data_IF_529619929810
#
_entry.id   IF_529619929810
#
_cell.length_a   1.000
_cell.length_b   1.000
_cell.length_c   1.000
_cell.angle_alpha   90.00
_cell.angle_beta   90.00
_cell.angle_gamma   90.00
#
_symmetry.space_group_name_H-M   'P 1'
#
loop_
_entity.id
_entity.type
_entity.pdbx_description
1 polymer ?
#
# COMPACT_ATOMS: atom_id res chain seq x y z
N UNK A 1 -18.72 13.69 -9.57
CA UNK A 1 -17.77 14.88 -9.03
C UNK A 1 -16.41 13.89 -9.39
N UNK A 2 -15.40 14.48 -10.00
CA UNK A 2 -14.45 14.83 -9.94
C UNK A 2 -13.23 14.73 -8.87
N UNK A 3 -12.96 14.05 -7.90
CA UNK A 3 -12.07 13.92 -7.04
C UNK A 3 -10.77 13.68 -7.61
N UNK A 4 -10.12 14.99 -6.78
CA UNK A 4 -9.01 15.36 -7.01
C UNK A 4 -7.85 14.17 -7.35
N UNK A 5 -8.03 13.03 -6.50
CA UNK A 5 -7.16 12.17 -6.51
C UNK A 5 -7.16 11.63 -7.68
N UNK A 6 -8.51 11.68 -8.24
CA UNK A 6 -8.70 10.65 -9.47
C UNK A 6 -7.16 10.66 -10.61
N UNK A 7 -6.71 12.08 -10.45
CA UNK A 7 -5.59 11.83 -11.27
C UNK A 7 -4.52 11.44 -10.86
N UNK A 8 -4.10 10.74 -9.29
CA UNK A 8 -3.39 9.78 -9.43
C UNK A 8 -3.57 8.58 -10.28
N UNK A 9 -4.43 7.66 -10.45
CA UNK A 9 -4.79 6.70 -11.38
C UNK A 9 -4.70 7.18 -13.05
N UNK A 10 -4.17 8.12 -13.50
CA UNK A 10 -3.93 8.80 -14.98
C UNK A 10 -2.30 8.56 -14.87
N UNK A 11 -1.72 8.45 -13.76
CA UNK A 11 -0.06 8.14 -13.76
C UNK A 11 0.55 6.94 -14.67
N UNK A 12 1.19 7.74 -15.68
CA UNK A 12 2.12 6.69 -16.83
C UNK A 12 3.06 6.13 -15.86
N UNK A 13 2.53 4.48 -15.80
CA UNK A 13 4.09 3.99 -14.95
C UNK A 13 4.93 3.70 -16.40
N UNK A 14 6.56 2.90 -15.61
CA UNK A 14 7.44 2.99 -16.67
C UNK A 14 7.48 1.75 -17.26
N UNK A 15 7.28 1.47 -18.62
CA UNK A 15 7.63 -0.09 -18.74
C UNK A 15 8.44 -0.96 -18.47
N UNK A 16 8.66 -1.87 -17.68
CA UNK A 16 9.24 -2.58 -17.13
C UNK A 16 9.86 -2.03 -15.66
N UNK A 17 9.88 -3.26 -14.68
CA UNK A 17 10.04 -2.63 -13.36
C UNK A 17 11.23 -2.73 -12.48
N UNK A 18 12.37 -2.82 -13.52
CA UNK A 18 13.84 -1.82 -13.16
C UNK A 18 13.83 -0.22 -13.46
N UNK A 19 12.61 0.18 -13.74
CA UNK A 19 12.73 1.55 -14.04
C UNK A 19 12.11 2.55 -12.50
N UNK A 20 12.88 3.82 -12.71
CA UNK A 20 12.58 4.77 -11.40
C UNK A 20 11.37 4.87 -11.94
N UNK A 21 10.26 5.88 -11.15
CA UNK A 21 9.25 6.70 -11.34
C UNK A 21 9.31 8.04 -11.61
N UNK A 22 8.62 8.53 -12.28
CA UNK A 22 8.46 9.65 -12.94
C UNK A 22 8.82 11.06 -11.49
N UNK A 23 9.36 11.97 -11.59
CA UNK A 23 9.00 13.34 -10.97
C UNK A 23 7.60 13.47 -10.38
N UNK A 24 6.71 13.50 -11.16
CA UNK A 24 5.43 13.62 -10.87
C UNK A 24 4.55 12.77 -9.92
N UNK A 25 4.84 11.52 -10.65
CA UNK A 25 4.60 10.42 -9.84
C UNK A 25 5.28 10.22 -7.87
N UNK A 26 6.55 10.30 -7.81
CA UNK A 26 7.04 10.80 -6.53
C UNK A 26 6.36 12.06 -5.97
N UNK A 27 5.85 13.13 -6.68
CA UNK A 27 5.07 14.33 -6.06
C UNK A 27 3.70 13.65 -5.48
N UNK A 28 3.51 12.74 -5.99
CA UNK A 28 1.65 12.26 -5.43
C UNK A 28 2.15 11.39 -4.57
N UNK A 29 3.23 10.65 -4.88
CA UNK A 29 3.50 9.37 -3.39
C UNK A 29 3.92 10.37 -2.55
N UNK A 30 4.52 11.40 -2.32
CA UNK A 30 4.64 12.78 -1.20
C UNK A 30 3.37 13.49 -0.84
N UNK A 31 2.36 13.53 -1.89
CA UNK A 31 1.30 13.97 -1.14
C UNK A 31 0.47 12.55 -0.47
N UNK A 32 0.06 11.64 -1.39
CA UNK A 32 -0.22 10.51 -0.75
C UNK A 32 0.13 10.20 0.66
N UNK A 33 1.27 10.32 0.75
CA UNK A 33 2.22 10.02 2.16
C UNK A 33 1.41 10.66 3.29
N UNK A 34 1.21 11.88 3.11
CA UNK A 34 0.85 13.20 3.71
C UNK A 34 -0.26 13.12 4.41
N UNK A 35 -1.45 12.53 3.49
CA UNK A 35 -2.91 12.42 3.60
C UNK A 35 -2.76 11.01 4.54
N UNK A 36 -2.19 10.21 4.15
CA UNK A 36 -2.42 8.97 4.99
C UNK A 36 -2.10 8.90 6.50
N UNK A 37 -1.31 10.19 7.28
CA UNK A 37 -1.05 10.30 8.60
C UNK A 37 -1.98 10.67 9.05
N UNK A 38 -3.61 11.60 8.59
CA UNK A 38 -4.81 11.78 9.08
C UNK A 38 -6.09 10.34 8.40
N UNK A 39 -6.57 10.24 9.08
CA UNK A 39 -7.90 9.26 9.11
C UNK A 39 -8.91 9.59 8.16
N UNK A 40 -8.87 10.66 7.63
CA UNK A 40 -10.09 11.37 6.37
C UNK A 40 -9.16 10.76 5.09
N UNK A 41 -8.08 11.02 5.19
CA UNK A 41 -7.30 11.16 3.71
C UNK A 41 -7.05 9.26 4.00
N UNK A 42 -6.36 8.54 5.18
CA UNK A 42 -6.66 6.94 4.83
C UNK A 42 -8.05 6.50 3.90
N UNK A 43 -8.93 6.97 4.37
CA UNK A 43 -10.55 6.55 3.58
C UNK A 43 -10.17 6.96 2.70
N UNK A 44 -10.48 8.13 2.12
CA UNK A 44 -9.71 8.77 0.89
C UNK A 44 -8.99 7.97 -0.15
N UNK A 45 -7.86 7.82 0.05
CA UNK A 45 -7.13 7.03 -0.36
C UNK A 45 -7.87 5.38 -0.71
N UNK A 46 -8.11 4.71 0.36
CA UNK A 46 -8.68 3.37 -0.21
C UNK A 46 -10.12 3.44 -0.57
N UNK A 47 -10.54 4.13 -1.10
CA UNK A 47 -12.10 4.85 -1.10
C UNK A 47 -12.00 4.67 -2.71
N UNK A 48 -10.91 5.62 -3.26
CA UNK A 48 -10.19 5.30 -5.02
C UNK A 48 -10.11 4.31 -5.14
N UNK A 49 -11.26 4.16 -6.40
CA UNK A 49 -11.10 2.97 -6.77
C UNK A 49 -10.04 2.61 -7.77
N UNK A 50 -9.53 1.44 -7.66
CA UNK A 50 -7.97 1.17 -8.19
C UNK A 50 -6.91 2.08 -7.46
N UNK A 51 -7.30 3.02 -6.62
CA UNK A 51 -6.01 3.25 -5.99
C UNK A 51 -5.19 2.74 -5.43
N UNK A 52 -5.45 1.50 -4.58
CA UNK A 52 -4.90 0.69 -3.47
C UNK A 52 -4.07 -0.71 -4.76
N UNK A 53 -4.74 -0.80 -5.84
CA UNK A 53 -3.65 -1.43 -7.17
C UNK A 53 -2.63 -0.76 -7.51
N UNK A 54 -3.05 0.50 -7.90
CA UNK A 54 -1.90 1.46 -8.52
C UNK A 54 -0.87 1.72 -7.37
N UNK A 55 -1.01 1.75 -6.11
CA UNK A 55 -0.24 1.83 -5.10
C UNK A 55 0.83 0.67 -4.93
N UNK A 56 0.01 -0.88 -4.80
CA UNK A 56 1.38 -1.70 -4.75
C UNK A 56 2.04 -1.49 -6.22
N UNK A 57 0.97 -1.36 -7.55
CA UNK A 57 1.77 -1.58 -8.54
C UNK A 57 3.37 -0.42 -8.93
N UNK A 58 2.89 0.23 -7.85
CA UNK A 58 4.04 1.64 -7.73
C UNK A 58 5.29 0.75 -6.76
N UNK A 59 4.41 0.31 -6.04
CA UNK A 59 5.26 -0.38 -4.95
C UNK A 59 6.86 -1.50 -5.64
N UNK A 60 6.43 -2.03 -6.62
CA UNK A 60 7.69 -3.01 -6.99
C UNK A 60 8.35 -1.74 -7.73
N UNK A 61 8.27 -1.03 -7.88
CA UNK A 61 9.63 0.14 -8.62
C UNK A 61 11.07 0.21 -7.70
N UNK A 62 11.84 0.03 -8.14
CA UNK A 62 13.00 0.80 -7.13
C UNK A 62 13.32 2.72 -7.07
N UNK A 63 13.01 2.61 -5.68
CA UNK A 63 13.41 4.16 -5.30
C UNK A 63 14.71 4.32 -4.72
N UNK A 64 15.79 4.88 -5.50
CA UNK A 64 17.21 5.26 -4.77
C UNK A 64 16.68 6.19 -3.27
N UNK A 65 15.99 7.03 -3.33
CA UNK A 65 16.22 7.89 -2.55
C UNK A 65 15.02 8.08 -1.11
N UNK A 66 13.90 7.18 -1.68
CA UNK A 66 13.47 6.82 -0.21
C UNK A 66 12.38 5.32 -0.74
N UNK A 67 13.19 4.08 -0.20
CA UNK A 67 12.76 3.13 -0.84
C UNK A 67 10.86 3.01 -0.38
N UNK A 68 10.68 2.73 0.90
CA UNK A 68 9.92 2.64 1.13
C UNK A 68 8.32 3.40 1.78
N UNK A 69 8.32 4.72 0.95
CA UNK A 69 7.61 5.78 1.08
C UNK A 69 5.92 4.75 0.61
N UNK A 70 5.78 4.25 -0.27
CA UNK A 70 4.70 3.50 -0.88
C UNK A 70 4.52 2.52 0.27
N UNK A 71 5.43 1.77 1.11
CA UNK A 71 5.00 0.98 1.77
C UNK A 71 4.69 1.54 3.22
N UNK A 72 5.24 2.68 3.49
CA UNK A 72 4.51 3.24 5.11
C UNK A 72 3.27 4.15 4.22
N UNK A 73 2.63 4.42 3.23
CA UNK A 73 1.38 4.31 3.00
C UNK A 73 0.56 3.25 2.94
N UNK A 74 0.83 2.06 2.85
CA UNK A 74 0.01 0.93 2.98
C UNK A 74 0.11 1.04 4.33
N UNK A 75 1.21 0.67 5.45
CA UNK A 75 1.41 0.54 6.30
C UNK A 75 0.08 1.55 7.03
N UNK A 76 0.41 2.77 6.98
CA UNK A 76 -0.51 3.36 7.99
C UNK A 76 -1.91 3.41 7.40
N UNK A 77 -2.51 3.30 6.31
CA UNK A 77 -4.05 2.66 5.98
C UNK A 77 -4.66 1.44 6.77
N UNK A 78 -3.63 0.64 6.77
CA UNK A 78 -3.99 -0.72 7.95
C UNK A 78 -4.16 -0.59 9.28
N UNK A 79 -3.94 0.73 9.76
CA UNK A 79 -3.93 1.14 10.67
C UNK A 79 -5.58 1.71 11.36
N UNK A 80 -6.36 1.80 9.54
CA UNK A 80 -8.01 2.26 9.99
C UNK A 80 -8.55 0.73 10.38
N UNK A 81 -9.57 0.70 11.23
CA UNK A 81 -9.96 -0.45 10.99
C UNK A 81 -11.10 -0.45 9.81
N UNK A 82 -11.75 0.63 9.44
CA UNK A 82 -12.59 0.75 8.29
C UNK A 82 -12.21 0.64 7.07
N UNK A 83 -10.81 0.68 7.13
CA UNK A 83 -10.01 -0.28 5.96
C UNK A 83 -9.33 -1.14 5.35
N UNK A 84 -9.47 -1.95 6.81
CA UNK A 84 -9.03 -3.78 7.39
C UNK A 84 -9.73 -4.56 6.41
N UNK A 85 -10.91 -4.83 5.97
CA UNK A 85 -12.05 -5.62 4.93
C UNK A 85 -11.78 -5.10 3.74
N UNK A 86 -11.12 -3.85 2.67
CA UNK A 86 -10.89 -3.51 1.73
C UNK A 86 -9.76 -4.05 1.34
N UNK A 87 -8.70 -4.03 2.08
CA UNK A 87 -7.44 -4.22 2.12
C UNK A 87 -7.41 -5.46 2.09
N UNK A 88 -7.97 -6.93 3.05
CA UNK A 88 -7.72 -7.49 3.16
C UNK A 88 -8.60 -8.58 2.21
N UNK A 89 -9.15 -8.15 1.09
CA UNK A 89 -9.70 -8.28 0.49
C UNK A 89 -9.19 -8.65 -0.89
N UNK A 90 -8.06 -7.46 -1.47
CA UNK A 90 -6.79 -7.45 -2.12
C UNK A 90 -6.17 -7.95 -2.03
N UNK A 91 -5.65 -9.48 -3.12
CA UNK A 91 -4.77 -10.38 -2.76
C UNK A 91 -3.91 -9.83 -3.00
N UNK A 92 -3.30 -8.60 -3.52
CA UNK A 92 -1.99 -8.41 -4.30
C UNK A 92 -1.67 -7.52 -3.08
N UNK A 93 -2.25 -7.16 -2.19
CA UNK A 93 -1.87 -6.30 -1.06
C UNK A 93 -0.86 -7.41 0.19
N UNK A 94 -1.90 -8.14 0.25
CA UNK A 94 -1.53 -8.93 1.33
C UNK A 94 -0.33 -9.90 0.56
N UNK A 95 -0.22 -10.08 -0.65
CA UNK A 95 1.21 -10.62 -0.83
C UNK A 95 2.43 -9.90 -1.28
N UNK A 96 1.44 -8.44 -1.22
CA UNK A 96 2.63 -7.40 -1.26
C UNK A 96 3.47 -7.38 0.58
N UNK A 97 2.47 -7.20 1.56
CA UNK A 97 2.79 -6.95 2.78
C UNK A 97 3.60 -8.42 3.16
N UNK A 98 3.14 -9.87 2.74
CA UNK A 98 3.86 -10.50 3.16
C UNK A 98 5.26 -10.77 2.39
N UNK A 99 5.71 -10.72 1.45
CA UNK A 99 6.60 -10.35 1.06
C UNK A 99 7.81 -9.71 1.46
N UNK A 100 7.39 -8.30 1.84
CA UNK A 100 8.19 -7.38 3.03
C UNK A 100 8.45 -8.43 4.12
N UNK A 101 8.05 -9.20 4.28
CA UNK A 101 9.09 -10.16 5.29
C UNK A 101 10.02 -11.15 4.91
N UNK A 102 10.26 -11.30 4.08
CA UNK A 102 11.49 -11.59 3.42
C UNK A 102 12.35 -10.84 2.69
N UNK A 103 11.93 -9.70 3.08
CA UNK A 103 12.87 -8.43 2.14
C UNK A 103 14.74 -8.63 2.98
N UNK A 104 15.68 -7.87 2.17
CA UNK A 104 16.82 -8.15 2.75
C UNK A 104 16.63 -6.55 3.51
N UNK A 105 15.85 -5.84 3.01
CA UNK A 105 15.70 -4.46 3.64
C UNK A 105 15.06 -4.88 5.24
N UNK A 106 15.90 -4.29 6.45
CA UNK A 106 15.44 -4.50 7.82
C UNK A 106 14.35 -3.15 8.08
N UNK A 107 14.02 -2.20 7.14
CA UNK A 107 13.41 -1.21 7.52
C UNK A 107 11.71 -2.02 6.53
N UNK A 108 11.29 -2.09 5.25
CA UNK A 108 10.75 -3.17 4.63
C UNK A 108 10.18 -4.09 5.52
N UNK A 109 11.13 -4.94 6.08
CA UNK A 109 10.54 -6.10 6.85
C UNK A 109 9.59 -5.19 8.20
N UNK A 110 10.44 -4.35 8.88
CA UNK A 110 9.52 -3.89 10.48
C UNK A 110 8.41 -2.74 9.60
N UNK A 111 8.42 -2.07 8.65
CA UNK A 111 6.50 -1.97 8.18
C UNK A 111 5.93 -2.85 7.32
N UNK A 112 6.21 -4.09 7.29
CA UNK A 112 5.50 -5.06 6.63
C UNK A 112 5.01 -5.87 7.71
N UNK A 113 5.89 -5.76 9.09
CA UNK A 113 5.28 -6.60 10.10
C UNK A 113 4.32 -6.15 10.81
N UNK A 114 4.84 -4.24 11.03
CA UNK A 114 4.11 -4.06 11.77
C UNK A 114 2.15 -3.41 10.64
N UNK A 115 2.34 -3.39 10.01
CA UNK A 115 1.35 -3.77 8.47
C UNK A 115 0.49 -4.57 8.98
N UNK A 116 0.81 -5.72 8.71
CA UNK A 116 0.22 -7.01 8.62
C UNK A 116 -0.24 -7.03 10.59
N UNK A 117 0.45 -6.86 12.10
CA UNK A 117 0.27 -6.90 12.94
C UNK A 117 -1.19 -5.66 13.00
N UNK A 118 -1.01 -4.66 12.07
CA UNK A 118 -2.16 -3.99 12.11
C UNK A 118 -3.79 -4.30 11.80
N UNK A 119 -3.67 -5.13 10.58
CA UNK A 119 -4.31 -5.96 10.25
C UNK A 119 -5.17 -6.95 10.60
N UNK A 120 -4.36 -7.58 11.05
CA UNK A 120 -4.47 -8.43 12.19
C UNK A 120 -4.82 -8.15 13.30
N UNK A 121 -4.76 -7.12 14.49
CA UNK A 121 -5.23 -6.74 15.67
C UNK A 121 -6.73 -6.56 15.23
N UNK A 122 -7.19 -7.06 16.49
CA UNK A 122 -8.99 -6.61 16.79
C UNK A 122 -9.77 -6.90 15.33
N UNK A 123 -9.01 -8.04 14.68
CA UNK A 123 -9.62 -8.21 13.34
C UNK A 123 -10.11 -9.53 13.42
N UNK A 124 -11.38 -10.42 13.92
CA UNK A 124 -11.21 -11.97 13.64
C UNK A 124 -11.18 -12.64 12.57
N UNK A 125 -11.73 -11.64 11.47
CA UNK A 125 -11.64 -12.40 10.39
C UNK A 125 -10.16 -12.29 9.34
N UNK A 126 -9.63 -11.78 9.52
CA UNK A 126 -7.74 -11.66 9.01
C UNK A 126 -6.88 -12.32 9.78
N UNK A 127 -7.23 -12.96 10.82
CA UNK A 127 -6.66 -14.51 11.40
C UNK A 127 -7.07 -15.72 10.69
N UNK A 128 -8.36 -15.48 9.98
CA UNK A 128 -8.23 -16.89 9.09
C UNK A 128 -7.62 -16.87 8.02
N UNK A 129 -7.57 -15.49 7.19
CA UNK A 129 -7.22 -15.19 5.65
C UNK A 129 -5.42 -15.17 5.90
N UNK A 130 -4.67 -14.88 6.95
CA UNK A 130 -3.39 -15.12 6.93
C UNK A 130 -2.73 -16.68 7.51
N UNK A 131 -3.83 -17.39 7.95
CA UNK A 131 -4.02 -18.69 8.50
C UNK A 131 -3.63 -19.73 7.24
N UNK A 132 -4.63 -19.52 6.25
CA UNK A 132 -4.89 -20.01 5.39
C UNK A 132 -4.79 -19.26 4.32
N UNK A 133 -3.88 -19.01 4.08
CA UNK A 133 -3.16 -17.98 2.13
C UNK A 133 -3.72 -18.82 1.58
N UNK A 134 -4.78 -18.09 0.48
CA UNK A 134 -5.73 -19.33 -0.95
C UNK A 134 -4.36 -19.99 -1.88
N UNK A 135 -4.46 -20.89 -1.55
CA UNK A 135 -3.70 -21.61 -2.25
C UNK A 135 -4.31 -21.95 -4.08
N UNK A 136 -2.92 -21.31 -4.36
CA UNK A 136 -2.70 -21.48 -6.10
C UNK A 136 -1.63 -21.99 -6.55
#
# INVERSE_FOLDING_TARGET
>A
GNNFLQNFLSLSLPKGGNKSLSMLAIAWIKLLLNLSFGEDGQQMIVKLNGGLDQLIEMARYKHRNNPDMILLILHNICFSPANKPKILANDKAVVLLSACLESDSLAARRIGASAIWALLHNYQKAKVTFKNPPIK
#
